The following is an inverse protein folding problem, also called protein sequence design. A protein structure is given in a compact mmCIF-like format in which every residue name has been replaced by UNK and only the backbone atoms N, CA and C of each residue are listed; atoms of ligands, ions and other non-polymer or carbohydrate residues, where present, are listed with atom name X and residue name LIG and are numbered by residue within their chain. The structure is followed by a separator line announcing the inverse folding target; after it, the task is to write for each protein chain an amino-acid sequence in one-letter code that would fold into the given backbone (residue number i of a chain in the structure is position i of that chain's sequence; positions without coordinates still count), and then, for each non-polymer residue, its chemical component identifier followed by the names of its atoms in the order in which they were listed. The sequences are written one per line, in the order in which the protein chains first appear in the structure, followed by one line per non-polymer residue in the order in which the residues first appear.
data_IF_645160349869
#
_entry.id   IF_645160349869
#
_cell.length_a   1.000
_cell.length_b   1.000
_cell.length_c   1.000
_cell.angle_alpha   90.00
_cell.angle_beta   90.00
_cell.angle_gamma   90.00
#
_symmetry.space_group_name_H-M   'P 1'
#
loop_
_entity.id
_entity.type
_entity.pdbx_description
1 polymer ?
#
# COMPACT_ATOMS: atom_id res chain seq x y z
N UNK A 1 -36.52 -14.62 -1.05
CA UNK A 1 -36.25 -12.73 -1.54
C UNK A 1 -35.20 -12.47 -0.27
N UNK A 2 -34.28 -12.54 -0.47
CA UNK A 2 -33.61 -11.91 0.54
C UNK A 2 -33.55 -10.49 0.29
N UNK A 3 -33.66 -9.93 1.35
CA UNK A 3 -34.07 -8.91 1.88
C UNK A 3 -32.87 -7.57 1.20
N UNK A 4 -33.26 -6.96 0.72
CA UNK A 4 -32.36 -5.85 -0.27
C UNK A 4 -32.83 -4.66 0.39
N UNK A 5 -33.06 -4.62 1.65
CA UNK A 5 -32.75 -3.12 2.52
C UNK A 5 -31.84 -3.66 3.87
N UNK A 6 -31.39 -4.72 3.99
CA UNK A 6 -30.48 -5.11 5.38
C UNK A 6 -29.27 -5.03 4.93
N UNK A 7 -28.82 -4.86 3.27
CA UNK A 7 -27.67 -4.84 2.99
C UNK A 7 -27.21 -3.96 2.67
N UNK A 8 -27.89 -2.96 2.47
CA UNK A 8 -27.61 -1.18 2.01
C UNK A 8 -27.47 -0.72 3.75
N UNK A 9 -27.71 -1.45 4.86
CA UNK A 9 -27.46 -1.31 6.08
C UNK A 9 -26.29 -1.64 6.26
N UNK A 10 -25.85 -2.63 6.38
CA UNK A 10 -24.67 -3.38 6.10
C UNK A 10 -23.35 -2.36 5.52
N UNK A 11 -23.78 -1.99 4.39
CA UNK A 11 -22.78 -1.35 3.65
C UNK A 11 -22.32 0.24 3.98
N UNK A 12 -23.26 0.39 4.49
CA UNK A 12 -23.23 2.22 4.85
C UNK A 12 -22.68 1.91 6.57
N UNK A 13 -22.83 0.75 7.14
CA UNK A 13 -22.46 0.93 8.59
C UNK A 13 -20.82 0.19 8.14
N UNK A 14 -20.14 -0.48 7.18
CA UNK A 14 -19.00 -0.57 6.62
C UNK A 14 -18.19 0.88 6.37
N UNK A 15 -18.90 1.32 5.46
CA UNK A 15 -18.41 2.76 4.81
C UNK A 15 -17.73 3.67 6.18
N UNK A 16 -19.18 3.57 6.98
CA UNK A 16 -18.99 4.66 8.40
C UNK A 16 -17.72 4.19 9.13
N UNK A 17 -17.51 3.04 9.23
CA UNK A 17 -16.18 2.24 10.12
C UNK A 17 -14.80 2.60 9.46
N UNK A 18 -15.15 2.53 8.24
CA UNK A 18 -13.77 2.87 7.24
C UNK A 18 -13.78 3.88 7.02
N UNK A 19 -14.53 4.85 7.24
CA UNK A 19 -14.45 6.94 7.42
C UNK A 19 -13.58 7.20 8.56
N UNK A 20 -14.06 6.45 10.07
CA UNK A 20 -13.61 6.47 10.89
C UNK A 20 -12.24 6.62 11.07
N UNK A 21 -12.02 5.47 10.81
CA UNK A 21 -10.89 4.42 10.84
C UNK A 21 -9.77 5.64 10.05
N UNK A 22 -9.84 5.61 8.67
CA UNK A 22 -9.45 6.92 7.99
C UNK A 22 -8.63 8.40 8.33
N UNK A 23 -10.27 9.02 9.26
CA UNK A 23 -9.76 10.14 10.05
C UNK A 23 -9.27 9.46 11.65
N UNK A 24 -8.56 8.71 12.02
CA UNK A 24 -8.22 8.41 13.22
C UNK A 24 -6.33 8.08 12.79
N UNK A 25 -6.40 7.38 11.21
CA UNK A 25 -4.78 6.99 10.34
C UNK A 25 -4.50 8.89 10.39
N UNK A 26 -5.17 9.35 9.22
CA UNK A 26 -5.09 11.07 9.29
C UNK A 26 -4.57 12.03 10.57
N UNK A 27 -5.04 11.71 11.85
CA UNK A 27 -5.36 12.76 12.90
C UNK A 27 -3.49 12.07 13.57
N UNK A 28 -2.99 10.84 13.27
CA UNK A 28 -2.48 10.55 14.26
C UNK A 28 -1.00 10.24 13.09
N UNK A 29 -1.05 10.75 11.62
CA UNK A 29 -0.20 10.55 10.96
C UNK A 29 0.13 12.32 11.02
N UNK A 30 -0.97 13.30 11.07
CA UNK A 30 -0.80 14.77 11.25
C UNK A 30 -0.10 14.95 12.66
N UNK A 31 -0.37 14.37 13.90
CA UNK A 31 0.50 14.64 14.71
C UNK A 31 2.00 14.05 14.75
N UNK A 32 2.27 12.81 14.37
CA UNK A 32 4.23 12.68 13.96
C UNK A 32 4.38 13.67 13.13
N UNK A 33 3.73 14.37 12.21
CA UNK A 33 4.08 15.59 11.24
C UNK A 33 4.99 16.35 12.27
N UNK A 34 3.38 16.95 13.09
CA UNK A 34 3.79 18.02 14.15
C UNK A 34 5.44 17.83 14.66
N UNK A 35 5.33 16.47 15.30
CA UNK A 35 6.61 16.29 15.87
C UNK A 35 7.56 16.22 15.15
N UNK A 36 7.71 16.20 14.22
CA UNK A 36 8.85 16.15 12.90
C UNK A 36 9.52 14.82 12.15
N UNK A 37 8.87 13.91 12.38
CA UNK A 37 8.85 12.98 11.78
C UNK A 37 8.38 12.62 9.91
N UNK A 38 9.77 12.20 9.92
CA UNK A 38 9.39 11.51 8.31
C UNK A 38 8.50 10.88 8.11
N UNK A 39 7.90 10.49 6.17
CA UNK A 39 7.45 9.70 6.01
C UNK A 39 8.15 8.20 6.04
N UNK A 40 9.73 8.23 5.77
CA UNK A 40 10.56 7.09 6.10
C UNK A 40 10.20 6.55 7.79
N UNK A 41 10.52 7.19 8.72
CA UNK A 41 10.64 6.94 9.91
C UNK A 41 9.13 6.48 10.38
N UNK A 42 8.12 7.01 9.75
CA UNK A 42 6.56 6.41 10.11
C UNK A 42 6.55 5.23 9.92
N UNK A 43 6.88 5.25 8.18
CA UNK A 43 7.28 3.82 7.60
C UNK A 43 8.04 2.83 8.43
N UNK A 44 9.19 3.25 8.87
CA UNK A 44 9.52 2.24 9.73
C UNK A 44 9.16 1.95 11.30
N UNK A 45 8.14 2.65 11.68
CA UNK A 45 7.86 2.53 12.98
C UNK A 45 6.70 1.25 12.78
N UNK A 46 6.18 1.77 11.65
CA UNK A 46 4.71 1.01 11.19
C UNK A 46 5.25 -0.91 10.69
N UNK A 47 6.53 -0.89 10.29
CA UNK A 47 7.37 -2.18 10.38
C UNK A 47 7.70 -2.82 11.66
N UNK A 48 7.99 -1.78 12.93
CA UNK A 48 8.54 -2.38 13.82
C UNK A 48 7.36 -3.02 14.71
N UNK A 49 6.33 -2.46 14.48
CA UNK A 49 4.88 -2.91 14.89
C UNK A 49 4.41 -3.55 14.27
N UNK A 50 5.03 -4.83 13.42
CA UNK A 50 4.63 -6.23 12.93
C UNK A 50 3.49 -5.58 11.67
N UNK A 51 3.27 -4.58 11.28
CA UNK A 51 2.02 -4.32 9.95
C UNK A 51 2.91 -4.36 8.71
N UNK A 52 2.34 -5.33 8.19
CA UNK A 52 2.55 -6.05 6.63
C UNK A 52 3.05 -4.65 5.55
N UNK A 53 3.84 -5.29 4.10
CA UNK A 53 4.33 -4.42 3.27
C UNK A 53 2.98 -3.90 2.84
N UNK A 54 1.76 -4.95 2.56
CA UNK A 54 0.51 -4.24 2.24
C UNK A 54 -0.06 -3.10 2.97
N UNK A 55 -0.51 -3.83 4.08
CA UNK A 55 -1.23 -2.59 5.18
C UNK A 55 -0.21 -1.49 5.18
N UNK A 56 0.83 -1.42 4.80
CA UNK A 56 1.64 0.17 4.64
C UNK A 56 1.84 0.94 3.84
N UNK A 57 1.41 0.47 2.10
CA UNK A 57 1.19 0.40 1.50
C UNK A 57 -0.09 0.91 1.17
N UNK A 58 -0.90 0.79 1.09
CA UNK A 58 -2.67 1.18 1.43
C UNK A 58 -2.68 2.09 2.60
N UNK A 59 -1.86 2.48 4.01
CA UNK A 59 -2.02 3.05 4.87
C UNK A 59 -1.55 4.46 4.31
N UNK A 60 -0.53 4.47 3.38
CA UNK A 60 0.15 5.41 2.29
C UNK A 60 -0.59 5.89 1.67
N UNK A 61 -1.76 5.02 0.58
CA UNK A 61 -2.51 5.54 -0.40
C UNK A 61 -3.87 6.09 0.50
N UNK A 62 -4.69 5.72 1.87
CA UNK A 62 -5.57 6.24 2.59
C UNK A 62 -4.92 7.71 3.06
N UNK A 63 -3.83 7.64 3.15
CA UNK A 63 -3.24 9.52 3.67
C UNK A 63 -2.93 10.23 2.56
N UNK A 64 -3.31 9.59 0.93
CA UNK A 64 -3.12 10.44 0.16
C UNK A 64 -1.83 10.58 -0.88
N UNK A 65 -1.29 9.93 -0.52
CA UNK A 65 0.40 9.33 -1.02
C UNK A 65 0.14 8.65 -2.48
N UNK A 66 0.71 9.23 -3.59
CA UNK A 66 0.93 8.39 -4.69
C UNK A 66 1.60 6.68 -4.22
N UNK A 67 1.15 5.53 -5.06
CA UNK A 67 1.57 4.79 -5.32
C UNK A 67 3.62 4.69 -5.54
N UNK A 68 3.60 5.38 -5.78
CA UNK A 68 5.54 5.76 -6.19
C UNK A 68 6.02 6.08 -4.78
N UNK A 69 5.19 6.85 -4.16
CA UNK A 69 5.60 7.64 -2.80
C UNK A 69 5.30 6.56 -1.95
N UNK A 70 4.26 5.71 -1.82
CA UNK A 70 4.26 3.96 -1.02
C UNK A 70 5.07 3.52 -1.15
N UNK A 71 5.65 3.07 -2.48
CA UNK A 71 6.35 2.21 -3.09
C UNK A 71 8.40 2.59 -2.45
N UNK A 72 8.28 3.80 -2.47
CA UNK A 72 9.45 4.44 -2.27
C UNK A 72 9.87 4.86 -0.92
N UNK A 73 8.71 4.75 0.02
CA UNK A 73 9.08 4.66 1.81
C UNK A 73 9.21 3.51 2.11
N UNK A 74 8.67 2.24 1.31
CA UNK A 74 8.56 0.66 1.91
C UNK A 74 10.45 0.37 1.24
N UNK A 75 11.39 0.97 -0.13
CA UNK A 75 12.38 0.76 -0.69
C UNK A 75 13.43 1.43 0.58
N UNK A 76 13.28 2.99 1.40
CA UNK A 76 14.04 3.18 2.30
C UNK A 76 13.98 2.52 2.68
N UNK A 77 12.91 1.48 3.37
CA UNK A 77 13.31 0.73 4.97
C UNK A 77 13.73 -0.65 3.95
N UNK A 78 14.62 -0.68 3.48
CA UNK A 78 15.79 -1.74 2.57
C UNK A 78 14.50 -3.02 2.13
N UNK A 79 13.67 -2.38 1.56
CA UNK A 79 12.77 -3.26 1.04
C UNK A 79 12.89 -3.98 -0.44
N UNK A 80 12.95 -4.87 -0.88
CA UNK A 80 13.72 -5.31 -2.41
C UNK A 80 12.71 -5.00 -3.41
N UNK A 81 13.10 -5.42 -4.38
CA UNK A 81 12.68 -5.46 -5.60
C UNK A 81 11.12 -6.06 -5.67
N UNK A 82 11.60 -7.68 -5.02
CA UNK A 82 10.86 -8.64 -4.70
C UNK A 82 9.45 -8.36 -3.67
N UNK A 83 9.72 -8.10 -2.70
CA UNK A 83 8.87 -6.96 -1.82
C UNK A 83 7.85 -6.23 -2.54
N UNK A 84 8.26 -5.48 -3.41
CA UNK A 84 7.52 -4.37 -3.50
C UNK A 84 6.28 -5.18 -4.61
N UNK A 85 7.51 -6.24 -5.62
CA UNK A 85 6.41 -6.62 -6.43
C UNK A 85 5.51 -7.51 -6.13
N UNK A 86 5.60 -8.08 -5.02
CA UNK A 86 4.79 -8.96 -4.09
C UNK A 86 3.46 -7.98 -4.37
N UNK A 87 4.12 -7.13 -2.97
CA UNK A 87 3.07 -5.80 -2.92
C UNK A 87 2.02 -5.22 -4.26
N UNK A 88 3.01 -5.12 -5.12
CA UNK A 88 1.63 -4.91 -6.19
C UNK A 88 0.83 -5.73 -6.60
N UNK A 89 1.68 -7.06 -6.80
CA UNK A 89 0.68 -8.16 -7.97
C UNK A 89 -0.30 -8.58 -6.18
N UNK A 90 -0.33 -8.70 -5.26
CA UNK A 90 -1.20 -9.04 -4.36
C UNK A 90 -2.51 -7.85 -4.41
N UNK A 91 -2.45 -6.79 -5.19
CA UNK A 91 -3.53 -5.38 -5.09
C UNK A 91 -3.83 -5.73 -6.63
N UNK A 92 -3.77 -6.91 -7.44
CA UNK A 92 -4.19 -6.96 -8.65
C UNK A 92 -3.80 -5.98 -9.63
N UNK A 93 -2.52 -5.22 -9.67
CA UNK A 93 -2.14 -4.39 -10.37
C UNK A 93 -1.59 -5.16 -11.60
N UNK A 94 -1.80 -5.06 -12.64
CA UNK A 94 -1.90 -5.47 -14.28
C UNK A 94 0.13 -5.11 -14.42
N UNK A 95 0.47 -5.86 -15.47
CA UNK A 95 2.04 -5.97 -15.66
C UNK A 95 1.92 -3.97 -16.31
N UNK A 96 1.40 -3.48 -17.04
CA UNK A 96 1.41 -2.27 -17.50
C UNK A 96 1.49 -1.05 -16.17
N UNK A 97 0.88 -1.00 -15.28
CA UNK A 97 0.59 -0.63 -13.98
C UNK A 97 2.30 -1.03 -13.22
N UNK A 98 2.59 -1.96 -12.92
CA UNK A 98 3.55 -2.39 -12.51
C UNK A 98 4.99 -1.84 -13.14
N UNK A 99 5.18 -1.76 -14.62
CA UNK A 99 6.16 -1.59 -15.08
C UNK A 99 6.24 -0.15 -15.47
N UNK A 100 5.21 1.26 -14.94
CA UNK A 100 4.96 2.22 -14.95
C UNK A 100 5.19 2.35 -13.68
N UNK A 101 4.81 1.94 -13.17
CA UNK A 101 5.18 2.31 -11.77
C UNK A 101 6.56 1.97 -11.10
N UNK A 102 7.16 0.76 -11.89
CA UNK A 102 9.02 0.05 -11.68
C UNK A 102 9.52 1.32 -12.05
N UNK A 103 9.28 1.76 -13.18
CA UNK A 103 10.51 2.76 -14.45
C UNK A 103 10.34 4.10 -13.31
N UNK A 104 8.94 4.65 -12.99
CA UNK A 104 8.99 5.47 -12.17
C UNK A 104 9.80 5.67 -10.67
N UNK A 105 10.10 4.60 -10.53
CA UNK A 105 10.90 4.56 -9.26
C UNK A 105 12.68 4.71 -9.51
N UNK A 106 12.41 4.19 -10.93
CA UNK A 106 14.36 3.58 -11.52
C UNK A 106 14.76 2.24 -11.20
N UNK A 107 13.89 1.82 -10.94
CA UNK A 107 14.27 0.15 -10.70
C UNK A 107 15.00 -0.55 -11.74
N UNK A 108 15.29 -1.37 -11.27
CA UNK A 108 16.27 -2.34 -12.53
C UNK A 108 15.05 -3.05 -13.62
N UNK A 109 14.86 -2.69 -14.40
CA UNK A 109 13.65 -3.58 -15.98
C UNK A 109 14.24 -5.19 -15.91
N UNK A 110 15.13 -5.26 -16.24
CA UNK A 110 15.93 -6.86 -16.09
C UNK A 110 15.30 -7.64 -15.11
N UNK A 111 15.26 -6.85 -14.17
CA UNK A 111 14.80 -7.28 -12.18
C UNK A 111 13.28 -7.87 -12.90
N UNK A 112 12.66 -6.69 -12.94
CA UNK A 112 11.23 -7.13 -13.49
C UNK A 112 10.62 -7.70 -14.59
N UNK A 113 11.46 -8.26 -15.37
CA UNK A 113 11.31 -9.24 -16.70
C UNK A 113 11.31 -10.43 -15.56
N UNK A 114 12.42 -10.56 -14.91
CA UNK A 114 12.80 -12.18 -14.39
C UNK A 114 11.15 -12.38 -13.37
N UNK A 115 10.93 -11.27 -12.49
CA UNK A 115 9.67 -11.51 -11.37
C UNK A 115 8.83 -12.14 -12.03
N UNK A 116 8.75 -11.09 -13.24
CA UNK A 116 7.22 -11.20 -13.97
C UNK A 116 6.71 -12.70 -15.04
N UNK A 117 8.20 -13.35 -15.46
CA UNK A 117 8.54 -14.29 -15.55
C UNK A 117 7.83 -15.67 -14.24
N UNK A 118 8.50 -15.28 -13.59
CA UNK A 118 8.38 -15.93 -12.14
C UNK A 118 7.24 -16.32 -11.51
N UNK A 119 6.38 -15.03 -11.39
CA UNK A 119 5.21 -15.17 -11.18
C UNK A 119 3.94 -15.09 -11.90
N UNK A 120 4.37 -15.44 -12.73
CA UNK A 120 3.75 -16.31 -14.28
C UNK A 120 3.61 -18.07 -14.03
N UNK A 121 4.18 -18.35 -13.83
CA UNK A 121 5.03 -19.59 -13.60
C UNK A 121 4.20 -20.09 -12.00
N UNK A 122 3.74 -19.63 -11.27
CA UNK A 122 3.22 -19.89 -9.87
C UNK A 122 1.52 -19.55 -9.49
N UNK A 123 0.86 -19.21 -10.14
CA UNK A 123 -0.27 -18.93 -10.74
C UNK A 123 -1.21 -19.83 -11.60
#
# INVERSE_FOLDING_TARGET
MVKKGKTKLIDKQVLLQTKLKDKQLLRSYQQLLKGGFSDEAITGAWLTRGKSLDDIFDRWIRLGKSERQAANNLLKQNKTPDDLYSVFAQRGMNSEQIQTLWRSLKLDEDKLIALQKKFVLVN
#
